data_IF_772852033733
#
_entry.id   IF_772852033733
#
_cell.length_a   1.000
_cell.length_b   1.000
_cell.length_c   1.000
_cell.angle_alpha   90.00
_cell.angle_beta   90.00
_cell.angle_gamma   90.00
#
_symmetry.space_group_name_H-M   'P 1'
#
loop_
_entity.id
_entity.type
_entity.pdbx_description
1 polymer ?
#
# COMPACT_ATOMS: atom_id res chain seq x y z
N UNK A 1 -17.63 -34.82 -34.74
CA UNK A 1 -17.21 -35.45 -33.31
C UNK A 1 -15.93 -34.96 -33.08
N UNK A 2 -15.75 -35.08 -31.39
CA UNK A 2 -14.62 -35.12 -30.90
C UNK A 2 -14.00 -33.73 -30.40
N UNK A 3 -14.05 -33.38 -29.03
CA UNK A 3 -13.86 -32.68 -28.26
C UNK A 3 -12.36 -32.89 -28.12
N UNK A 4 -11.50 -31.48 -27.43
CA UNK A 4 -10.27 -31.76 -26.31
C UNK A 4 -10.48 -30.47 -25.73
N UNK A 5 -11.26 -30.09 -24.33
CA UNK A 5 -10.78 -28.91 -23.60
C UNK A 5 -9.61 -29.17 -23.26
N UNK A 6 -8.56 -28.71 -22.54
CA UNK A 6 -7.88 -28.95 -21.46
C UNK A 6 -6.49 -27.23 -21.75
N UNK A 7 -6.68 -27.11 -20.66
CA UNK A 7 -5.13 -26.36 -20.10
C UNK A 7 -5.12 -24.99 -20.05
N UNK A 8 -5.49 -24.14 -19.45
CA UNK A 8 -4.90 -23.99 -17.62
C UNK A 8 -5.44 -22.38 -17.28
N UNK A 9 -6.37 -22.65 -16.05
CA UNK A 9 -6.81 -21.50 -15.54
C UNK A 9 -5.71 -21.59 -14.62
N UNK A 10 -4.10 -21.26 -14.78
CA UNK A 10 -3.77 -20.79 -13.61
C UNK A 10 -4.14 -18.92 -12.98
N UNK A 11 -5.54 -19.51 -12.09
CA UNK A 11 -5.87 -18.86 -11.24
C UNK A 11 -4.86 -19.24 -10.06
N UNK A 12 -3.73 -17.89 -9.81
CA UNK A 12 -2.94 -18.23 -9.05
C UNK A 12 -3.41 -18.01 -7.77
N UNK A 13 -4.34 -18.20 -7.24
CA UNK A 13 -4.86 -17.87 -5.96
C UNK A 13 -3.85 -19.03 -4.80
N UNK A 14 -2.76 -18.21 -4.86
CA UNK A 14 -1.49 -18.27 -4.45
C UNK A 14 -2.16 -17.19 -3.03
N UNK A 15 -2.14 -17.42 -1.65
CA UNK A 15 -2.03 -17.03 -0.79
C UNK A 15 -1.72 -15.98 -0.41
N UNK A 16 -3.06 -14.54 0.17
CA UNK A 16 -2.76 -13.24 0.57
C UNK A 16 -1.53 -12.68 1.11
N UNK A 17 -0.16 -12.86 0.23
CA UNK A 17 1.01 -12.54 0.48
C UNK A 17 0.92 -10.78 -0.19
N UNK A 18 1.04 -10.00 1.21
CA UNK A 18 1.31 -8.55 0.47
C UNK A 18 2.59 -8.42 -0.54
N UNK A 19 2.51 -8.27 -1.53
CA UNK A 19 3.31 -7.67 -2.85
C UNK A 19 4.06 -6.71 -2.11
N UNK A 20 5.54 -6.35 -2.47
CA UNK A 20 6.45 -5.31 -1.99
C UNK A 20 5.29 -3.65 -2.82
N UNK A 21 4.95 -4.16 -3.55
CA UNK A 21 4.44 -2.99 -4.85
C UNK A 21 2.81 -2.53 -3.92
N UNK A 22 2.31 -2.97 -3.59
CA UNK A 22 1.50 -3.10 -2.60
C UNK A 22 1.68 -2.45 -1.49
N UNK A 23 2.34 -2.66 -1.01
CA UNK A 23 3.58 -1.74 -0.03
C UNK A 23 3.78 -0.74 0.03
N UNK A 24 4.38 -0.39 -1.13
CA UNK A 24 4.54 0.91 -1.99
C UNK A 24 3.60 1.64 -2.14
N UNK A 25 2.32 1.35 -2.37
CA UNK A 25 1.12 1.78 -2.97
C UNK A 25 0.35 2.19 -1.51
N UNK A 26 0.28 1.65 -0.53
CA UNK A 26 -0.30 1.91 0.36
C UNK A 26 0.48 3.13 1.12
N UNK A 27 1.91 2.94 1.20
CA UNK A 27 2.96 4.17 1.75
C UNK A 27 2.65 5.26 1.21
N UNK A 28 2.17 5.57 -0.23
CA UNK A 28 2.12 6.49 -0.65
C UNK A 28 1.29 6.75 -0.78
N UNK A 29 -0.29 6.29 -0.50
CA UNK A 29 -1.72 6.68 -0.13
C UNK A 29 -1.66 7.37 1.41
N UNK A 30 -0.64 6.63 2.61
CA UNK A 30 -1.12 7.67 4.05
C UNK A 30 0.07 8.56 3.92
N UNK A 31 0.96 9.19 2.55
CA UNK A 31 1.63 9.82 2.61
C UNK A 31 0.81 10.91 2.19
N UNK A 32 -0.45 10.81 1.28
CA UNK A 32 -0.83 11.99 0.16
C UNK A 32 -1.70 12.44 1.54
N UNK A 33 -2.16 11.65 2.60
CA UNK A 33 -3.38 12.02 3.76
C UNK A 33 -2.46 13.25 4.87
N UNK A 34 -1.03 13.08 4.48
CA UNK A 34 -0.49 13.91 5.88
C UNK A 34 0.07 14.93 5.49
N UNK A 35 -0.51 15.84 6.21
CA UNK A 35 -0.12 17.65 5.76
C UNK A 35 1.21 17.64 6.01
N UNK A 36 1.64 17.45 6.65
CA UNK A 36 3.58 18.02 7.05
C UNK A 36 4.14 17.00 5.78
N UNK A 37 3.99 16.13 5.25
CA UNK A 37 4.72 15.24 3.88
C UNK A 37 4.18 15.89 2.76
N UNK A 38 3.01 16.47 2.76
CA UNK A 38 2.31 16.94 1.41
C UNK A 38 2.85 18.30 1.11
N UNK A 39 3.93 19.12 1.70
CA UNK A 39 5.12 20.16 1.48
C UNK A 39 6.38 19.91 1.66
N UNK A 40 6.75 18.72 1.70
CA UNK A 40 7.91 18.31 1.93
C UNK A 40 8.03 17.03 0.88
N UNK A 41 8.84 17.87 -0.49
CA UNK A 41 9.24 17.12 -1.71
C UNK A 41 8.84 15.69 -1.03
N UNK A 42 8.12 14.63 -2.13
CA UNK A 42 7.25 13.46 -2.24
C UNK A 42 8.63 12.18 -2.22
N UNK A 43 9.68 12.97 -2.88
CA UNK A 43 10.53 12.08 -3.22
C UNK A 43 11.83 11.36 -2.50
N UNK A 44 11.79 12.00 -0.97
CA UNK A 44 12.99 11.41 -0.10
C UNK A 44 12.51 11.29 0.94
N UNK A 45 10.94 10.86 1.69
CA UNK A 45 10.52 10.12 2.70
C UNK A 45 10.24 8.70 2.92
N UNK A 46 11.28 8.01 3.77
CA UNK A 46 11.37 6.52 3.87
C UNK A 46 10.28 6.41 4.38
N UNK A 47 9.23 5.37 4.27
CA UNK A 47 8.04 4.10 4.46
C UNK A 47 8.32 4.28 5.96
N UNK A 48 9.33 4.16 6.62
CA UNK A 48 9.06 3.73 8.57
C UNK A 48 8.99 5.47 8.78
N UNK A 49 9.00 6.64 8.43
CA UNK A 49 8.59 7.92 8.48
C UNK A 49 7.79 8.60 7.92
N UNK A 50 6.78 7.52 7.14
CA UNK A 50 5.62 8.00 6.48
C UNK A 50 4.32 7.01 7.53
N UNK A 51 4.76 5.68 8.22
CA UNK A 51 4.18 5.30 9.30
C UNK A 51 4.18 5.82 10.53
N UNK A 52 5.54 6.66 11.02
CA UNK A 52 5.14 7.31 12.13
C UNK A 52 4.55 8.43 12.07
N UNK A 53 4.57 9.25 10.89
CA UNK A 53 3.12 10.37 10.84
C UNK A 53 2.45 10.33 11.22
N UNK A 54 1.85 8.79 10.36
CA UNK A 54 0.93 8.48 10.22
C UNK A 54 0.25 8.36 12.09
N UNK A 55 1.15 7.32 12.57
CA UNK A 55 0.61 7.15 13.75
C UNK A 55 0.25 8.59 14.68
N UNK A 56 1.25 9.49 14.35
CA UNK A 56 1.43 10.72 15.25
C UNK A 56 -0.14 11.65 14.76
N UNK A 57 -0.24 11.67 13.24
CA UNK A 57 -1.53 12.54 13.01
C UNK A 57 -2.69 11.67 13.57
N UNK A 58 -3.01 10.22 13.64
CA UNK A 58 -3.99 9.87 14.47
C UNK A 58 -4.33 10.05 15.46
N UNK A 59 -3.02 9.84 16.52
CA UNK A 59 -2.90 10.13 17.69
C UNK A 59 -3.36 11.71 18.41
N UNK A 60 -3.18 12.77 17.23
CA UNK A 60 -3.68 13.99 17.15
C UNK A 60 -5.01 14.31 17.08
N UNK A 61 -5.55 13.75 16.14
CA UNK A 61 -6.72 13.60 15.94
C UNK A 61 -8.09 13.19 17.31
N UNK A 62 -7.54 11.91 17.65
CA UNK A 62 -8.14 11.09 18.64
C UNK A 62 -7.87 12.34 20.14
N UNK A 63 -6.79 13.29 20.18
CA UNK A 63 -7.00 14.44 21.10
C UNK A 63 -7.35 15.82 21.16
N UNK A 64 -7.91 16.17 19.88
CA UNK A 64 -8.90 17.08 19.27
C UNK A 64 -10.09 16.86 19.68
#
# INVERSE_FOLDING_TARGET
MSSRSRSSRSRQSGGSRISDDQINDQVSKLQQLLPELRSRNSDKVSAAKVLQETCNYIRNLHRS
#
